data_IF_113746914658
#
_entry.id   IF_113746914658
#
_cell.length_a   1.000
_cell.length_b   1.000
_cell.length_c   1.000
_cell.angle_alpha   90.00
_cell.angle_beta   90.00
_cell.angle_gamma   90.00
#
_symmetry.space_group_name_H-M   'P 1'
#
loop_
_entity.id
_entity.type
_entity.pdbx_description
1 polymer ?
#
# COMPACT_ATOMS: atom_id res chain seq x y z
N UNK A 1 12.55 16.55 -38.51
CA UNK A 1 11.39 16.77 -37.37
C UNK A 1 10.94 15.42 -36.87
N UNK A 2 11.36 15.05 -36.00
CA UNK A 2 11.13 13.82 -35.31
C UNK A 2 10.21 13.63 -33.85
N UNK A 3 9.40 13.64 -34.83
CA UNK A 3 7.66 12.82 -33.81
C UNK A 3 8.04 11.87 -32.95
N UNK A 4 8.05 12.22 -31.52
CA UNK A 4 8.13 11.45 -30.66
C UNK A 4 6.52 10.54 -30.45
N UNK A 5 6.52 9.54 -30.04
CA UNK A 5 5.67 8.30 -29.69
C UNK A 5 4.72 8.92 -28.64
N UNK A 6 3.61 9.46 -28.55
CA UNK A 6 2.74 9.50 -27.30
C UNK A 6 2.93 8.07 -26.59
N UNK A 7 3.16 8.13 -25.32
CA UNK A 7 3.18 6.13 -24.73
C UNK A 7 1.74 6.67 -23.62
N UNK A 8 0.98 5.38 -23.27
CA UNK A 8 -0.30 5.63 -22.50
C UNK A 8 0.19 6.42 -21.38
N UNK A 9 1.42 5.90 -20.86
CA UNK A 9 2.18 5.86 -19.60
C UNK A 9 1.87 7.49 -19.01
N UNK A 10 1.92 8.46 -20.15
CA UNK A 10 2.03 10.22 -19.74
C UNK A 10 0.76 11.02 -19.67
N UNK A 11 -0.55 9.91 -19.81
CA UNK A 11 -1.97 10.31 -19.73
C UNK A 11 -2.47 9.43 -18.42
N UNK A 12 -2.56 8.04 -18.94
CA UNK A 12 -2.87 6.97 -18.22
C UNK A 12 -2.58 7.26 -16.00
N UNK A 13 -4.26 7.28 -15.59
CA UNK A 13 -4.45 7.48 -14.80
C UNK A 13 -5.08 6.60 -13.79
N UNK A 14 -4.71 5.75 -12.84
CA UNK A 14 -5.30 4.54 -12.09
C UNK A 14 -6.45 5.27 -10.95
N UNK A 15 -7.45 4.83 -11.12
CA UNK A 15 -8.84 5.22 -10.47
C UNK A 15 -8.37 5.42 -9.02
N UNK A 16 -8.96 6.66 -8.86
CA UNK A 16 -8.42 7.11 -7.05
C UNK A 16 -9.02 6.18 -5.89
N UNK A 17 -9.83 5.07 -6.49
CA UNK A 17 -10.33 4.36 -5.37
C UNK A 17 -9.26 3.17 -4.94
N UNK A 18 -9.03 2.59 -6.23
CA UNK A 18 -7.58 1.57 -6.05
C UNK A 18 -6.45 1.88 -5.37
N UNK A 19 -6.18 3.31 -5.06
CA UNK A 19 -4.76 3.29 -4.17
C UNK A 19 -5.30 4.28 -3.11
N UNK A 20 -6.41 3.96 -3.19
CA UNK A 20 -7.44 4.35 -1.74
C UNK A 20 -6.86 3.22 -0.15
N UNK A 21 -6.44 3.29 0.74
CA UNK A 21 -5.79 2.77 1.87
C UNK A 21 -7.37 1.62 2.29
N UNK A 22 -6.67 0.20 2.10
CA UNK A 22 -7.96 -0.48 3.22
C UNK A 22 -8.42 -0.15 4.13
N UNK A 23 -9.35 -0.10 4.10
CA UNK A 23 -10.00 -0.17 5.12
C UNK A 23 -9.48 -0.70 6.77
N UNK A 24 -9.90 -0.15 7.78
CA UNK A 24 -9.15 -1.01 8.69
C UNK A 24 -7.72 -1.89 9.17
N UNK A 25 -7.33 -1.47 7.97
CA UNK A 25 -5.71 -1.65 7.32
C UNK A 25 -4.73 -0.22 7.42
N UNK A 26 -3.10 -0.49 8.22
CA UNK A 26 -2.18 0.33 7.74
C UNK A 26 -1.00 -0.18 7.42
N UNK A 27 -0.12 1.11 6.41
CA UNK A 27 1.44 0.21 6.11
C UNK A 27 2.30 0.32 7.87
N UNK A 28 2.58 -0.81 8.24
CA UNK A 28 3.44 -0.42 9.11
C UNK A 28 5.13 -0.82 8.34
N UNK A 29 6.09 0.25 9.38
CA UNK A 29 8.02 -0.65 9.09
C UNK A 29 8.11 -1.37 10.06
N UNK A 30 8.66 -2.43 10.10
CA UNK A 30 9.40 -3.34 10.97
C UNK A 30 10.77 -3.39 10.71
N UNK A 31 11.61 -3.25 11.58
CA UNK A 31 12.91 -2.98 11.55
C UNK A 31 13.51 -4.56 10.84
N UNK A 32 14.58 -4.33 9.42
CA UNK A 32 14.80 -5.90 9.12
C UNK A 32 16.00 -6.27 9.44
N UNK A 33 16.73 -7.36 8.70
CA UNK A 33 17.89 -8.23 9.30
C UNK A 33 19.04 -6.82 9.45
N UNK A 34 18.56 -5.26 8.82
CA UNK A 34 20.14 -5.00 8.97
C UNK A 34 19.25 -3.44 9.63
N UNK A 35 20.13 -3.05 11.09
CA UNK A 35 19.65 -1.60 11.08
C UNK A 35 18.95 -0.86 10.22
N UNK A 36 19.66 -0.30 9.35
CA UNK A 36 18.61 0.58 8.00
C UNK A 36 17.78 -0.26 7.38
N UNK A 37 17.03 -1.24 7.32
CA UNK A 37 16.16 -1.63 6.92
C UNK A 37 15.00 -1.28 7.53
N UNK A 38 14.00 -1.42 6.37
CA UNK A 38 12.67 -0.97 7.01
C UNK A 38 11.25 -1.72 6.26
N UNK A 39 10.97 -3.04 6.41
CA UNK A 39 10.69 -4.20 5.98
C UNK A 39 8.95 -3.30 5.72
N UNK A 40 8.21 -3.17 4.85
CA UNK A 40 7.10 -2.85 4.81
C UNK A 40 6.23 -4.08 5.33
N UNK A 41 5.29 -4.06 6.14
CA UNK A 41 4.24 -5.24 6.27
C UNK A 41 2.50 -4.20 6.43
N UNK A 42 1.78 -5.15 6.78
CA UNK A 42 0.31 -4.76 6.34
C UNK A 42 -0.43 -5.33 8.10
N UNK A 43 -0.57 -3.86 8.76
CA UNK A 43 -1.16 -4.33 10.01
C UNK A 43 -2.78 -3.75 9.86
N UNK A 44 -3.36 -4.71 10.53
CA UNK A 44 -5.17 -4.98 10.36
C UNK A 44 -6.01 -4.66 11.74
N UNK A 45 -6.22 -4.18 12.39
CA UNK A 45 -7.34 -3.85 13.45
C UNK A 45 -7.99 -5.30 12.96
N UNK A 46 -7.80 -5.96 14.39
CA UNK A 46 -9.53 -6.70 15.15
C UNK A 46 -9.99 -6.49 16.04
N UNK A 47 -11.24 -6.72 16.04
CA UNK A 47 -12.28 -6.61 17.62
C UNK A 47 -11.87 -7.75 18.24
N UNK A 48 -11.93 -7.72 19.84
CA UNK A 48 -11.77 -8.88 20.41
C UNK A 48 -12.98 -9.76 20.56
N UNK A 49 -12.96 -11.31 20.56
CA UNK A 49 -13.75 -12.05 20.34
C UNK A 49 -14.64 -12.20 21.98
N UNK A 50 -15.85 -12.13 22.04
CA UNK A 50 -16.61 -12.52 23.12
C UNK A 50 -15.90 -13.75 23.32
N UNK A 51 -15.71 -14.20 24.91
CA UNK A 51 -15.38 -15.74 25.71
C UNK A 51 -16.26 -16.09 26.84
N UNK A 52 -17.07 -15.03 27.01
CA UNK A 52 -18.25 -15.41 28.31
C UNK A 52 -18.36 -17.27 28.29
N UNK A 53 -18.22 -17.86 29.54
CA UNK A 53 -18.34 -18.90 30.18
C UNK A 53 -19.35 -19.22 30.92
#
# INVERSE_FOLDING_TARGET
MTDLPTYLSDSARVDSAAIQPLPGSRKVYVQGSRSDLRVPMREITVQDTPTEL
#
